data_IF_379471860934
#
_entry.id   IF_379471860934
#
_cell.length_a   1.000
_cell.length_b   1.000
_cell.length_c   1.000
_cell.angle_alpha   90.00
_cell.angle_beta   90.00
_cell.angle_gamma   90.00
#
_symmetry.space_group_name_H-M   'P 1'
#
loop_
_entity.id
_entity.type
_entity.pdbx_description
1 polymer ?
#
# COMPACT_ATOMS: atom_id res chain seq x y z
N UNK A 1 -11.63 9.33 -14.24
CA UNK A 1 -11.25 10.24 -13.74
C UNK A 1 -9.62 9.97 -12.88
N UNK A 2 -9.68 9.36 -11.73
CA UNK A 2 -8.45 9.25 -11.40
C UNK A 2 -7.29 8.33 -11.96
N UNK A 3 -7.69 7.55 -12.95
CA UNK A 3 -6.27 7.19 -13.75
C UNK A 3 -6.47 8.20 -14.69
N UNK A 4 -6.54 9.14 -14.93
CA UNK A 4 -6.50 9.89 -16.29
C UNK A 4 -5.31 11.03 -15.38
N UNK A 5 -5.99 11.61 -13.99
CA UNK A 5 -5.25 12.27 -13.60
C UNK A 5 -3.36 11.47 -13.09
N UNK A 6 -3.90 10.45 -13.27
CA UNK A 6 -2.35 9.61 -12.72
C UNK A 6 -1.25 9.60 -13.86
N UNK A 7 -2.26 9.40 -15.32
CA UNK A 7 -1.97 9.39 -16.49
C UNK A 7 -1.00 10.63 -16.95
N UNK A 8 -1.87 11.53 -16.30
CA UNK A 8 -1.35 13.03 -17.06
C UNK A 8 -0.13 13.67 -15.79
N UNK A 9 -0.40 13.02 -14.34
CA UNK A 9 1.09 13.37 -13.53
C UNK A 9 2.26 12.32 -13.76
N UNK A 10 1.84 11.33 -14.50
CA UNK A 10 3.03 10.28 -14.90
C UNK A 10 3.88 10.97 -16.14
N UNK A 11 3.15 11.20 -17.02
CA UNK A 11 3.30 12.31 -18.28
C UNK A 11 4.43 13.23 -18.30
N UNK A 12 4.18 13.95 -17.47
CA UNK A 12 4.35 15.37 -16.51
C UNK A 12 5.54 15.31 -16.36
N UNK A 13 5.89 13.78 -15.03
CA UNK A 13 7.20 13.53 -15.01
C UNK A 13 8.24 13.33 -15.32
N UNK A 14 7.83 12.18 -16.70
CA UNK A 14 8.38 11.52 -17.34
C UNK A 14 9.29 13.01 -18.57
N UNK A 15 8.14 13.99 -19.16
CA UNK A 15 8.80 14.79 -19.99
C UNK A 15 9.17 15.84 -19.51
N UNK A 16 8.95 16.53 -18.14
CA UNK A 16 9.02 18.03 -17.28
C UNK A 16 9.77 17.51 -16.25
N UNK A 17 10.41 16.39 -16.34
CA UNK A 17 11.09 16.24 -14.71
C UNK A 17 10.37 16.54 -13.54
N UNK A 18 8.63 16.61 -13.48
CA UNK A 18 8.39 17.25 -12.25
C UNK A 18 8.55 15.94 -11.39
N UNK A 19 8.13 15.96 -9.76
CA UNK A 19 8.39 15.25 -8.99
C UNK A 19 6.82 14.38 -8.93
N UNK A 20 6.68 13.08 -8.93
CA UNK A 20 5.69 12.39 -9.49
C UNK A 20 4.79 12.02 -7.92
N UNK A 21 5.69 12.08 -6.78
CA UNK A 21 5.33 11.78 -5.23
C UNK A 21 4.90 12.78 -5.13
N UNK A 22 5.05 13.94 -5.15
CA UNK A 22 4.60 15.83 -4.72
C UNK A 22 2.94 16.05 -5.57
N UNK A 23 2.73 15.07 -6.38
CA UNK A 23 1.87 15.80 -7.10
C UNK A 23 0.45 14.93 -6.47
N UNK A 24 -0.65 15.09 -6.66
CA UNK A 24 -1.88 15.20 -6.59
C UNK A 24 -2.88 14.12 -6.12
N UNK A 25 -2.32 13.61 -7.34
CA UNK A 25 -2.72 12.06 -7.44
C UNK A 25 -2.03 10.93 -6.53
N UNK A 26 -0.82 11.26 -6.67
CA UNK A 26 -0.16 10.56 -5.77
C UNK A 26 -0.65 10.17 -3.83
N UNK A 27 -0.84 11.90 -3.60
CA UNK A 27 -1.18 12.27 -2.46
C UNK A 27 -2.38 11.61 -1.73
N UNK A 28 -3.41 11.59 -3.25
CA UNK A 28 -4.66 10.92 -2.61
C UNK A 28 -4.52 9.36 -2.87
N UNK A 29 -3.59 8.73 -3.71
CA UNK A 29 -3.42 7.60 -3.93
C UNK A 29 -2.76 6.73 -2.47
N UNK A 30 -1.56 7.50 -1.85
CA UNK A 30 -1.31 7.16 -0.41
C UNK A 30 -2.42 7.34 0.55
N UNK A 31 -3.15 7.95 0.32
CA UNK A 31 -4.81 8.31 1.58
C UNK A 31 -5.61 7.14 1.21
N UNK A 32 -5.60 6.63 0.18
CA UNK A 32 -6.76 5.43 -0.45
C UNK A 32 -6.47 4.42 -0.41
N UNK A 33 -5.27 4.02 -0.76
CA UNK A 33 -4.57 2.60 -0.70
C UNK A 33 -3.19 2.60 0.28
N UNK A 34 -3.52 1.00 0.70
CA UNK A 34 -2.76 0.98 2.08
C UNK A 34 -1.28 0.48 1.65
N UNK A 35 -0.98 0.06 0.12
CA UNK A 35 0.54 -0.09 -0.22
C UNK A 35 1.74 -0.04 -0.35
N UNK A 36 1.15 1.67 0.41
CA UNK A 36 2.55 2.42 0.65
C UNK A 36 2.91 2.92 1.61
N UNK A 37 2.55 1.67 2.82
CA UNK A 37 3.21 2.06 4.28
C UNK A 37 4.37 3.19 4.23
N UNK A 38 5.58 3.24 3.87
CA UNK A 38 6.48 3.34 3.78
C UNK A 38 6.35 5.41 4.17
N UNK A 39 5.21 5.96 3.17
CA UNK A 39 4.50 7.21 2.80
C UNK A 39 3.55 7.54 3.53
N UNK A 40 2.64 6.38 3.84
CA UNK A 40 1.35 6.51 4.69
C UNK A 40 1.08 5.11 5.33
N UNK A 41 1.29 5.09 6.45
CA UNK A 41 1.14 3.86 7.38
C UNK A 41 -0.19 4.55 8.18
N UNK A 42 -1.35 3.46 7.58
CA UNK A 42 -2.26 3.06 7.92
C UNK A 42 -2.77 2.67 8.96
N UNK A 43 -3.57 3.41 10.25
CA UNK A 43 -3.92 3.05 11.69
C UNK A 43 -4.22 1.42 11.73
N UNK A 44 -5.25 1.27 10.93
CA UNK A 44 -5.47 -0.20 10.27
C UNK A 44 -5.02 -1.18 9.41
N UNK A 45 -3.77 -0.97 8.87
CA UNK A 45 -2.60 -2.08 7.86
C UNK A 45 -2.92 -3.15 8.78
N UNK A 46 -3.26 -4.13 7.46
CA UNK A 46 -2.89 -5.69 7.65
C UNK A 46 -2.09 -6.42 7.06
N UNK A 47 -1.80 -7.73 7.31
CA UNK A 47 -1.28 -8.59 6.62
C UNK A 47 -1.22 -7.99 4.97
N UNK A 48 -2.13 -8.27 4.39
CA UNK A 48 -2.66 -8.28 3.13
C UNK A 48 -2.18 -7.06 2.38
N UNK A 49 -2.22 -5.44 3.07
CA UNK A 49 -1.73 -4.55 2.73
C UNK A 49 -0.05 -4.87 2.28
N UNK A 50 0.10 -5.27 3.93
CA UNK A 50 2.03 -5.66 3.17
C UNK A 50 2.03 -6.40 2.06
N UNK A 51 0.84 -7.66 2.22
CA UNK A 51 1.48 -8.89 0.48
C UNK A 51 1.17 -7.86 -0.63
N UNK A 52 0.17 -6.90 -0.69
CA UNK A 52 -0.38 -5.86 -1.68
C UNK A 52 1.41 -5.03 -1.78
N UNK A 53 1.77 -4.67 -0.84
CA UNK A 53 2.77 -3.49 -0.94
C UNK A 53 4.16 -4.47 -1.72
N UNK A 54 4.39 -5.46 -1.91
CA UNK A 54 5.55 -6.67 -1.90
C UNK A 54 4.91 -6.82 -3.26
N UNK A 55 4.09 -7.22 -3.45
CA UNK A 55 3.42 -7.64 -4.99
C UNK A 55 3.87 -6.06 -6.12
N UNK A 56 3.21 -5.08 -5.19
CA UNK A 56 3.43 -3.72 -6.39
C UNK A 56 5.09 -3.13 -6.92
N UNK A 57 5.05 -3.40 -5.37
CA UNK A 57 7.19 -3.00 -5.65
C UNK A 57 8.22 -4.30 -6.40
N UNK A 58 7.50 -5.41 -6.33
CA UNK A 58 8.18 -6.64 -7.10
C UNK A 58 7.85 -6.47 -8.89
N UNK A 59 6.70 -6.14 -8.90
CA UNK A 59 6.19 -6.34 -10.23
C UNK A 59 6.65 -5.29 -10.81
N UNK A 60 6.73 -3.98 -10.02
CA UNK A 60 7.03 -2.67 -10.70
C UNK A 60 8.44 -2.42 -10.93
N UNK A 61 9.04 -3.03 -10.14
CA UNK A 61 10.60 -3.16 -9.97
C UNK A 61 11.13 -3.94 -11.29
N UNK A 62 10.56 -5.20 -11.33
CA UNK A 62 10.76 -5.98 -12.88
C UNK A 62 10.57 -4.95 -13.81
N UNK A 63 9.29 -4.81 -13.97
CA UNK A 63 8.22 -4.09 -15.13
C UNK A 63 9.11 -2.82 -15.56
N UNK A 64 9.54 -2.23 -15.11
CA UNK A 64 10.63 -0.89 -15.01
C UNK A 64 12.00 -0.88 -15.06
N UNK A 65 12.86 -1.87 -14.59
CA UNK A 65 14.37 -2.09 -14.33
C UNK A 65 14.56 -2.91 -14.26
N UNK A 66 14.08 -4.40 -14.22
CA UNK A 66 14.43 -5.71 -14.40
C UNK A 66 15.07 -6.14 -12.72
N UNK A 67 15.17 -5.02 -11.86
CA UNK A 67 15.35 -5.43 -10.80
C UNK A 67 14.58 -4.98 -9.53
N UNK A 68 14.35 -5.87 -8.70
CA UNK A 68 13.76 -5.40 -6.96
C UNK A 68 14.38 -4.59 -6.19
N UNK A 69 14.25 -3.50 -5.69
CA UNK A 69 15.16 -2.93 -4.79
C UNK A 69 14.10 -3.29 -3.37
N UNK A 70 15.21 -3.42 -2.25
CA UNK A 70 15.20 -4.17 -0.96
C UNK A 70 14.06 -2.93 -0.47
N UNK A 71 12.61 -4.17 0.27
CA UNK A 71 11.85 -3.83 1.17
C UNK A 71 12.22 -3.83 2.42
N UNK A 72 12.52 -2.61 2.99
CA UNK A 72 12.48 -2.78 4.68
C UNK A 72 11.68 -2.03 5.42
N UNK A 73 10.69 -3.30 5.80
CA UNK A 73 9.89 -3.02 6.75
C UNK A 73 10.07 -2.68 7.95
N UNK A 74 9.45 -1.34 9.12
CA UNK A 74 9.93 -1.24 10.18
C UNK A 74 9.12 -2.33 11.04
N UNK A 75 9.64 -2.81 12.55
CA UNK A 75 9.11 -4.03 13.21
C UNK A 75 7.41 -3.37 13.51
N UNK A 76 7.45 -2.04 14.00
CA UNK A 76 6.36 -1.18 14.00
C UNK A 76 5.05 -1.38 12.99
N UNK A 77 5.40 -1.32 11.91
CA UNK A 77 4.62 -1.83 10.62
C UNK A 77 3.96 -3.36 10.75
N UNK A 78 4.67 -4.17 10.84
CA UNK A 78 5.06 -5.04 10.92
C UNK A 78 4.16 -6.10 12.19
N UNK A 79 4.25 -5.31 13.11
CA UNK A 79 3.66 -5.42 14.38
C UNK A 79 2.49 -5.17 14.76
N UNK A 80 1.86 -3.99 13.86
CA UNK A 80 0.59 -3.62 13.77
C UNK A 80 -0.32 -4.33 12.95
N UNK A 81 0.53 -4.48 11.79
CA UNK A 81 -0.42 -5.40 10.68
C UNK A 81 -0.76 -6.75 11.20
N UNK A 82 -0.32 -7.39 11.89
CA UNK A 82 -0.29 -8.50 12.26
C UNK A 82 -1.53 -8.37 13.39
N UNK A 83 -1.02 -7.56 14.00
CA UNK A 83 -2.30 -7.32 15.35
C UNK A 83 -3.85 -6.50 14.85
N UNK A 84 -3.36 -6.32 13.83
CA UNK A 84 -5.18 -5.69 13.06
C UNK A 84 -4.99 -6.98 12.21
N UNK A 85 -4.63 -7.87 11.80
CA UNK A 85 -5.40 -8.79 11.10
C UNK A 85 -5.97 -9.94 12.25
N UNK A 86 -5.04 -10.20 13.40
CA UNK A 86 -6.02 -10.67 14.23
C UNK A 86 -7.38 -10.35 14.42
N UNK A 87 -7.37 -8.97 14.62
CA UNK A 87 -8.52 -8.53 15.24
C UNK A 87 -9.31 -8.43 13.96
N UNK A 88 -9.33 -8.32 12.75
CA UNK A 88 -9.95 -8.80 11.89
C UNK A 88 -11.14 -10.17 11.53
N UNK A 89 -9.70 -10.65 11.62
CA UNK A 89 -10.19 -12.24 11.69
C UNK A 89 -11.06 -12.83 12.99
N UNK A 90 -10.77 -12.39 14.46
CA UNK A 90 -11.56 -12.47 15.13
C UNK A 90 -13.09 -11.75 15.02
N UNK A 91 -12.89 -10.41 14.28
CA UNK A 91 -14.36 -9.89 14.23
C UNK A 91 -14.81 -10.83 13.11
N UNK A 92 -14.17 -11.67 12.37
CA UNK A 92 -15.28 -12.12 11.05
C UNK A 92 -15.48 -13.22 11.59
N UNK A 93 -14.78 -13.89 12.17
CA UNK A 93 -15.33 -15.63 13.10
C UNK A 93 -15.87 -15.55 14.27
N UNK A 94 -16.94 -16.26 14.74
CA UNK A 94 -17.43 -16.61 16.00
C UNK A 94 -17.32 -17.54 16.32
N UNK A 95 -16.62 -18.28 18.28
CA UNK A 95 -17.03 -19.65 18.58
C UNK A 95 -18.33 -20.15 18.32
N UNK A 96 -18.41 -21.10 17.85
CA UNK A 96 -19.61 -22.26 17.99
C UNK A 96 -20.23 -22.08 19.72
N UNK A 97 -21.17 -21.38 19.41
CA UNK A 97 -21.93 -21.85 21.09
C UNK A 97 -22.40 -20.41 21.39
N UNK A 98 -21.93 -18.84 20.95
CA UNK A 98 -22.33 -17.99 21.35
C UNK A 98 -23.20 -17.09 21.27
N UNK A 99 -24.22 -17.63 20.27
CA UNK A 99 -25.38 -17.41 20.00
C UNK A 99 -26.66 -18.15 21.19
N UNK A 100 -26.11 -17.93 22.47
CA UNK A 100 -27.21 -18.22 23.70
C UNK A 100 -27.17 -17.05 24.40
#
# INVERSE_FOLDING_TARGET
KYEQEFFDNFKDTLLNGKDFVSNTWYQKHIEMEKHHPFSKCHKDITLLDIIETIVDCVCAGKSRSGEVRPLEFNEEIVKLAITNTIKMIDDFTFAEGDNQ
#
